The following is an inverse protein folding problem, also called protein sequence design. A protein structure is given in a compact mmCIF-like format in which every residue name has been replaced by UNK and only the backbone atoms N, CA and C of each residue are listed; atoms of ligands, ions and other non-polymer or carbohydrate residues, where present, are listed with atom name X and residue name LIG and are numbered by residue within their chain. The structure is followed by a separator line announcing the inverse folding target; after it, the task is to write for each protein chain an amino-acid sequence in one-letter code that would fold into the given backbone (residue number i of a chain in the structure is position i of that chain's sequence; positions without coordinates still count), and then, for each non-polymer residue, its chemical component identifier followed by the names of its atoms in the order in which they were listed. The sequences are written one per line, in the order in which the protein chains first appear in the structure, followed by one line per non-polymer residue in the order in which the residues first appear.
data_IF_868870856032
#
_entry.id   IF_868870856032
#
_cell.length_a   1.000
_cell.length_b   1.000
_cell.length_c   1.000
_cell.angle_alpha   90.00
_cell.angle_beta   90.00
_cell.angle_gamma   90.00
#
_symmetry.space_group_name_H-M   'P 1'
#
loop_
_entity.id
_entity.type
_entity.pdbx_description
1 polymer ?
#
# COMPACT_ATOMS: atom_id res chain seq x y z
N UNK A 1 34.02 -25.02 -24.01
CA UNK A 1 33.14 -25.45 -24.26
C UNK A 1 32.18 -24.92 -22.34
N UNK A 2 32.95 -25.96 -21.44
CA UNK A 2 32.47 -26.07 -19.85
C UNK A 2 32.62 -25.04 -19.74
N UNK A 3 33.18 -24.01 -19.73
CA UNK A 3 33.03 -22.23 -18.80
C UNK A 3 32.13 -21.53 -19.18
N UNK A 4 31.48 -21.75 -20.25
CA UNK A 4 30.38 -20.96 -20.62
C UNK A 4 29.20 -21.90 -20.13
N UNK A 5 28.95 -23.04 -20.31
CA UNK A 5 27.65 -23.86 -19.66
C UNK A 5 27.97 -23.08 -17.84
N UNK A 6 28.84 -23.35 -17.08
CA UNK A 6 29.23 -23.13 -15.34
C UNK A 6 28.44 -21.46 -15.59
N UNK A 7 29.24 -20.49 -16.43
CA UNK A 7 28.62 -19.19 -16.19
C UNK A 7 27.06 -18.74 -16.41
N UNK A 8 26.65 -19.78 -18.02
CA UNK A 8 25.20 -19.31 -17.98
C UNK A 8 24.61 -19.87 -16.51
N UNK A 9 24.43 -21.06 -15.96
CA UNK A 9 23.91 -21.98 -14.89
C UNK A 9 24.01 -20.65 -13.47
N UNK A 10 25.15 -20.39 -13.74
CA UNK A 10 25.68 -19.29 -12.30
C UNK A 10 25.04 -18.21 -12.51
N UNK A 11 24.40 -17.18 -13.55
CA UNK A 11 24.00 -16.11 -13.95
C UNK A 11 22.45 -16.62 -13.96
N UNK A 12 21.85 -17.84 -13.79
CA UNK A 12 20.82 -18.08 -13.79
C UNK A 12 20.38 -18.64 -12.68
N UNK A 13 21.38 -19.30 -11.79
CA UNK A 13 21.13 -19.19 -10.49
C UNK A 13 20.47 -18.09 -9.61
N UNK A 14 21.36 -17.05 -9.82
CA UNK A 14 21.55 -15.72 -9.31
C UNK A 14 20.53 -15.03 -9.51
N UNK A 15 19.96 -15.22 -10.56
CA UNK A 15 18.94 -14.93 -10.93
C UNK A 15 17.49 -14.95 -10.47
N UNK A 16 17.32 -16.45 -10.10
CA UNK A 16 16.36 -17.22 -9.66
C UNK A 16 16.42 -16.85 -7.65
N UNK A 17 17.82 -16.84 -7.36
CA UNK A 17 18.02 -15.99 -6.04
C UNK A 17 17.59 -14.97 -6.32
N UNK A 18 18.11 -13.88 -6.65
CA UNK A 18 17.67 -12.16 -6.38
C UNK A 18 16.22 -12.32 -6.90
N UNK A 19 15.15 -12.84 -7.45
CA UNK A 19 13.84 -12.94 -7.79
C UNK A 19 13.09 -13.33 -6.85
N UNK A 20 13.87 -14.45 -5.68
CA UNK A 20 13.23 -14.75 -4.41
C UNK A 20 13.29 -14.02 -3.58
N UNK A 21 14.62 -13.33 -3.15
CA UNK A 21 14.95 -12.18 -2.47
C UNK A 21 14.17 -11.10 -2.43
N UNK A 22 13.76 -10.42 -3.45
CA UNK A 22 12.86 -9.49 -3.76
C UNK A 22 11.62 -9.60 -3.32
N UNK A 23 11.03 -11.09 -4.08
CA UNK A 23 9.77 -11.39 -3.52
C UNK A 23 9.36 -10.99 -1.77
N UNK A 24 10.51 -12.14 -1.05
CA UNK A 24 10.33 -12.01 0.25
C UNK A 24 10.45 -10.56 0.33
N UNK A 25 11.30 -9.57 0.01
CA UNK A 25 11.35 -8.12 0.72
C UNK A 25 10.24 -7.50 0.35
N UNK A 26 9.15 -7.45 -0.72
CA UNK A 26 8.03 -7.09 -0.98
C UNK A 26 7.19 -7.72 0.16
N UNK A 27 6.78 -8.61 0.53
CA UNK A 27 6.10 -9.24 1.73
C UNK A 27 6.52 -9.20 3.11
N UNK A 28 7.63 -8.87 3.26
CA UNK A 28 8.18 -8.47 4.42
C UNK A 28 7.37 -6.83 4.62
N UNK A 29 7.94 -6.33 3.42
CA UNK A 29 7.21 -4.35 3.38
C UNK A 29 5.84 -4.98 3.56
N UNK A 30 5.22 -5.94 3.01
CA UNK A 30 3.50 -5.06 3.28
C UNK A 30 3.26 -5.60 4.84
N UNK A 31 3.72 -6.92 5.21
CA UNK A 31 3.54 -7.02 7.04
C UNK A 31 3.79 -5.73 7.60
N UNK A 32 4.60 -5.29 7.29
CA UNK A 32 5.42 -3.93 8.14
C UNK A 32 4.23 -2.70 8.17
N UNK A 33 3.80 -2.77 6.62
CA UNK A 33 2.82 -1.72 6.25
C UNK A 33 1.52 -1.85 6.66
N UNK A 34 1.15 -2.94 7.03
CA UNK A 34 -0.24 -3.62 7.69
C UNK A 34 -0.07 -3.19 8.89
N UNK A 35 1.06 -3.68 9.80
CA UNK A 35 1.16 -3.88 11.05
C UNK A 35 1.38 -2.41 11.32
N UNK A 36 2.22 -1.50 10.49
CA UNK A 36 2.01 0.17 10.69
C UNK A 36 0.69 0.98 11.16
N UNK A 37 -0.04 0.24 9.74
CA UNK A 37 -1.55 0.89 9.44
C UNK A 37 -2.44 0.64 10.70
N UNK A 38 -2.30 -0.76 11.21
CA UNK A 38 -3.13 -1.16 11.98
C UNK A 38 -2.95 -0.97 13.60
N UNK A 39 -1.69 -0.82 14.24
CA UNK A 39 -1.19 -0.06 15.28
C UNK A 39 -1.65 1.96 15.18
N UNK A 40 -1.16 2.35 13.85
CA UNK A 40 -1.75 3.68 13.78
C UNK A 40 -3.38 3.97 13.84
N UNK A 41 -4.26 3.09 13.24
CA UNK A 41 -5.39 3.45 13.62
C UNK A 41 -6.36 2.47 14.60
N UNK A 42 -6.15 1.42 15.38
CA UNK A 42 -6.80 0.80 16.23
C UNK A 42 -5.97 1.24 17.63
N UNK A 43 -4.99 1.58 18.13
CA UNK A 43 -4.22 1.68 19.11
C UNK A 43 -4.35 3.25 19.14
N UNK A 44 -3.12 4.22 18.11
CA UNK A 44 -2.86 5.64 18.08
C UNK A 44 -4.03 6.68 18.27
N UNK A 45 -4.85 6.32 17.15
CA UNK A 45 -5.85 6.99 16.74
C UNK A 45 -6.94 7.15 17.94
N UNK A 46 -7.53 6.35 18.59
CA UNK A 46 -8.12 5.56 19.90
C UNK A 46 -7.18 6.57 20.95
N UNK A 47 -6.20 6.51 21.01
CA UNK A 47 -5.22 6.93 22.23
C UNK A 47 -5.09 8.63 22.32
N UNK A 48 -5.38 9.12 20.83
CA UNK A 48 -5.48 10.46 20.68
C UNK A 48 -6.84 11.05 21.00
N UNK A 49 -8.00 10.27 20.09
CA UNK A 49 -9.06 10.34 20.78
C UNK A 49 -9.24 10.68 22.38
N UNK A 50 -8.89 9.52 22.96
CA UNK A 50 -9.50 9.53 23.94
C UNK A 50 -8.09 10.53 24.99
N UNK A 51 -7.32 11.27 24.60
CA UNK A 51 -6.69 12.27 25.14
C UNK A 51 -7.45 13.60 24.74
N UNK A 52 -8.32 13.49 23.56
CA UNK A 52 -8.94 14.70 23.02
C UNK A 52 -9.90 15.07 24.41
N UNK A 53 -10.61 13.67 24.68
CA UNK A 53 -12.09 13.92 25.48
C UNK A 53 -11.42 14.15 26.98
N UNK A 54 -10.11 13.42 27.54
CA UNK A 54 -10.31 14.03 28.50
C UNK A 54 -9.39 15.43 28.91
N UNK A 55 -8.72 15.90 27.92
CA UNK A 55 -8.61 17.37 28.24
C UNK A 55 -9.81 18.52 27.39
N UNK A 56 -11.17 17.97 27.41
CA UNK A 56 -12.13 18.62 26.78
C UNK A 56 -12.73 18.51 28.03
N UNK A 57 -13.19 17.60 28.95
CA UNK A 57 -13.32 17.51 29.94
C UNK A 57 -12.84 18.70 31.55
N UNK A 58 -11.39 18.96 30.92
CA UNK A 58 -11.02 20.07 31.87
C UNK A 58 -11.23 21.32 31.85
N UNK A 59 -12.16 22.15 32.26
CA UNK A 59 -12.60 23.48 32.02
C UNK A 59 -11.57 24.38 32.00
N UNK A 60 -11.50 25.00 30.87
CA UNK A 60 -11.44 26.34 30.56
C UNK A 60 -10.25 27.19 30.68
N UNK A 61 -9.33 26.82 30.56
CA UNK A 61 -7.95 27.48 30.15
C UNK A 61 -7.64 27.13 28.80
N UNK A 62 -7.04 29.04 28.26
CA UNK A 62 -6.65 28.95 26.74
C UNK A 62 -5.98 28.19 26.53
N UNK A 63 -4.66 27.72 27.11
CA UNK A 63 -4.02 26.64 26.87
C UNK A 63 -4.70 25.61 26.21
N UNK A 64 -5.63 24.81 27.09
CA UNK A 64 -5.80 23.44 27.14
C UNK A 64 -6.54 23.47 25.97
N UNK A 65 -7.49 24.26 25.36
CA UNK A 65 -8.00 24.71 24.43
C UNK A 65 -7.07 24.67 22.86
N UNK A 66 -6.03 25.08 22.68
CA UNK A 66 -4.91 25.43 22.50
C UNK A 66 -4.51 23.68 21.63
N UNK A 67 -4.26 22.49 22.90
CA UNK A 67 -3.47 21.85 22.98
C UNK A 67 -4.90 20.68 22.33
N UNK A 68 -5.85 20.62 23.04
CA UNK A 68 -7.28 20.11 22.10
C UNK A 68 -6.94 20.32 20.50
N UNK A 69 -7.01 21.63 20.39
CA UNK A 69 -7.30 21.87 18.75
C UNK A 69 -5.76 20.80 18.36
N UNK A 70 -4.34 20.71 18.83
CA UNK A 70 -3.50 20.50 17.90
C UNK A 70 -3.41 18.97 17.87
N UNK A 71 -3.68 18.24 18.89
CA UNK A 71 -4.56 17.08 19.10
C UNK A 71 -5.27 16.53 18.07
N UNK A 72 -6.33 17.45 17.57
CA UNK A 72 -7.39 17.27 17.42
C UNK A 72 -7.19 17.42 15.53
N UNK A 73 -5.77 18.23 15.26
CA UNK A 73 -5.65 18.63 13.80
C UNK A 73 -4.20 16.94 13.79
N UNK A 74 -3.64 16.98 14.64
CA UNK A 74 -2.94 15.31 14.56
C UNK A 74 -3.96 14.16 14.51
N UNK A 75 -4.75 13.79 14.61
CA UNK A 75 -6.23 12.96 14.81
C UNK A 75 -6.27 13.42 13.30
N UNK A 76 -6.71 14.20 12.60
CA UNK A 76 -7.25 14.12 11.74
C UNK A 76 -6.10 13.97 10.65
N UNK A 77 -4.59 14.52 10.65
CA UNK A 77 -3.87 14.10 9.75
C UNK A 77 -3.28 12.96 9.40
N UNK A 78 -2.93 12.47 10.42
CA UNK A 78 -3.04 10.74 10.82
C UNK A 78 -4.26 10.05 10.26
N UNK A 79 -5.67 10.33 10.50
CA UNK A 79 -6.05 9.73 9.99
C UNK A 79 -6.63 9.99 7.89
N UNK A 80 -6.37 11.21 7.81
CA UNK A 80 -5.90 11.78 6.46
C UNK A 80 -4.80 10.87 5.69
N UNK A 81 -3.63 10.81 6.48
CA UNK A 81 -2.19 9.95 6.00
C UNK A 81 -2.63 8.28 5.68
N UNK A 82 -3.51 7.72 6.07
CA UNK A 82 -4.05 6.51 6.56
C UNK A 82 -4.99 6.35 5.66
N UNK A 83 -5.63 7.01 5.19
CA UNK A 83 -6.57 6.93 4.18
C UNK A 83 -6.08 7.36 2.39
N UNK A 84 -4.75 7.80 2.47
CA UNK A 84 -3.98 8.41 1.70
C UNK A 84 -2.89 7.09 0.93
N UNK A 85 -2.86 6.19 2.21
CA UNK A 85 -2.38 5.06 1.87
C UNK A 85 -2.63 4.12 0.89
N UNK A 86 -2.85 3.51 0.17
CA UNK A 86 -3.91 2.70 -0.46
C UNK A 86 -3.87 1.33 0.03
N UNK A 87 -5.11 0.73 0.13
CA UNK A 87 -5.94 -0.25 0.44
C UNK A 87 -6.03 -1.37 -0.30
N UNK A 88 -4.73 -1.58 -0.87
CA UNK A 88 -4.02 -2.18 -2.56
C UNK A 88 -5.28 -3.70 -2.14
N UNK A 89 -4.65 -4.10 -1.25
CA UNK A 89 -5.54 -5.93 -0.99
C UNK A 89 -6.66 -5.22 -1.28
N UNK A 90 -7.71 -4.66 -0.56
CA UNK A 90 -9.55 -4.39 -0.24
C UNK A 90 -9.94 -3.94 -1.39
N UNK A 91 -9.25 -3.07 -2.13
CA UNK A 91 -9.41 -2.77 -3.66
C UNK A 91 -8.99 -3.71 -4.43
N UNK A 92 -8.09 -4.44 -4.88
CA UNK A 92 -7.91 -5.57 -5.88
C UNK A 92 -8.91 -6.56 -5.43
N UNK A 93 -9.47 -7.00 -4.71
CA UNK A 93 -10.48 -7.76 -4.18
C UNK A 93 -11.95 -7.34 -4.62
N UNK A 94 -12.09 -6.17 -4.83
CA UNK A 94 -13.63 -5.35 -4.75
C UNK A 94 -13.42 -5.26 -6.06
N UNK A 95 -12.63 -4.39 -7.06
CA UNK A 95 -12.43 -4.09 -8.27
C UNK A 95 -12.02 -5.13 -9.08
N UNK A 96 -10.81 -5.92 -8.72
CA UNK A 96 -9.65 -6.36 -9.64
C UNK A 96 -8.43 -5.93 -10.14
N UNK A 97 -7.74 -6.73 -10.96
CA UNK A 97 -6.11 -6.07 -10.37
C UNK A 97 -6.00 -4.23 -11.52
N UNK A 98 -6.99 -5.07 -12.83
CA UNK A 98 -7.00 -3.63 -14.03
C UNK A 98 -7.60 -2.48 -13.58
N UNK A 99 -8.56 -2.44 -12.67
CA UNK A 99 -9.40 -1.13 -12.83
C UNK A 99 -8.54 -1.17 -11.21
N UNK A 100 -8.42 -1.61 -10.70
CA UNK A 100 -7.06 -1.10 -9.18
C UNK A 100 -5.98 0.00 -9.94
N UNK A 101 -5.39 -1.09 -11.01
CA UNK A 101 -4.07 0.20 -11.72
C UNK A 101 -4.54 1.25 -12.35
N UNK A 102 -5.94 1.18 -13.18
CA UNK A 102 -6.76 2.33 -13.65
C UNK A 102 -6.58 3.43 -12.96
N UNK A 103 -7.38 2.99 -11.56
CA UNK A 103 -7.30 4.20 -10.06
C UNK A 103 -6.05 5.00 -9.91
N UNK A 104 -4.92 3.72 -9.67
CA UNK A 104 -3.93 4.27 -8.93
C UNK A 104 -3.14 5.19 -9.75
N UNK A 105 -3.32 5.39 -11.63
CA UNK A 105 -2.72 6.49 -12.47
C UNK A 105 -4.09 7.45 -12.35
N UNK A 106 -4.74 6.63 -12.85
CA UNK A 106 -5.94 7.80 -12.55
C UNK A 106 -6.05 8.87 -11.04
N UNK A 107 -5.17 8.54 -10.30
CA UNK A 107 -5.06 9.56 -9.12
C UNK A 107 -3.55 10.38 -9.38
N UNK A 108 -2.57 9.84 -9.85
CA UNK A 108 -1.09 10.28 -9.97
C UNK A 108 -1.54 11.01 -11.40
N UNK A 109 -1.98 10.96 -12.44
CA UNK A 109 -1.88 11.76 -13.60
C UNK A 109 -3.21 12.08 -14.07
N UNK A 110 -2.60 13.60 -14.56
CA UNK A 110 -4.04 13.73 -15.14
C UNK A 110 -4.60 12.48 -16.91
N UNK A 111 -5.73 12.12 -16.23
CA UNK A 111 -5.83 10.93 -17.74
C UNK A 111 -6.46 11.19 -18.69
N UNK A 112 -7.13 12.79 -18.72
CA UNK A 112 -7.54 13.37 -19.82
C UNK A 112 -6.89 12.87 -21.66
N UNK A 113 -5.26 12.54 -21.21
CA UNK A 113 -5.19 12.71 -22.57
C UNK A 113 -4.47 11.05 -22.72
N UNK A 114 -4.89 10.12 -22.54
CA UNK A 114 -4.89 8.50 -22.33
C UNK A 114 -6.57 7.74 -22.45
N UNK A 115 -6.46 6.78 -23.56
CA UNK A 115 -7.25 5.65 -23.15
C UNK A 115 -6.24 4.38 -22.61
N UNK A 116 -6.80 3.85 -21.83
CA UNK A 116 -6.53 2.49 -21.26
C UNK A 116 -7.08 1.51 -22.53
N UNK A 117 -6.19 1.18 -23.10
CA UNK A 117 -6.12 -0.43 -24.37
C UNK A 117 -5.61 -1.61 -23.93
N UNK A 118 -6.35 -2.73 -23.71
CA UNK A 118 -6.13 -3.22 -22.73
C UNK A 118 -7.32 -4.88 -23.77
N UNK A 119 -6.82 -6.04 -23.69
CA UNK A 119 -7.22 -7.12 -24.38
C UNK A 119 -8.33 -7.80 -23.61
N UNK A 120 -9.17 -7.22 -23.30
CA UNK A 120 -10.89 -7.94 -23.29
C UNK A 120 -10.55 -9.25 -22.32
N UNK A 121 -9.98 -10.35 -23.74
CA UNK A 121 -9.59 -11.61 -22.99
C UNK A 121 -8.11 -11.76 -22.20
N UNK A 122 -7.62 -11.05 -21.81
CA UNK A 122 -7.16 -10.96 -20.57
C UNK A 122 -7.43 -11.79 -19.47
N UNK A 123 -8.60 -11.79 -19.29
CA UNK A 123 -9.05 -12.33 -17.87
C UNK A 123 -9.11 -13.24 -17.61
N UNK A 124 -9.48 -14.41 -19.12
CA UNK A 124 -9.41 -15.35 -19.47
C UNK A 124 -7.99 -16.35 -20.02
N UNK A 125 -6.57 -15.80 -20.35
CA UNK A 125 -5.26 -15.95 -20.54
C UNK A 125 -4.71 -16.01 -19.62
N UNK A 126 -4.65 -14.88 -18.62
CA UNK A 126 -4.39 -15.09 -17.19
C UNK A 126 -5.36 -15.34 -15.94
N UNK A 127 -5.38 -16.45 -15.54
CA UNK A 127 -6.51 -16.40 -14.48
C UNK A 127 -5.76 -16.13 -12.94
N UNK A 128 -4.45 -15.55 -13.05
CA UNK A 128 -4.37 -15.06 -11.53
C UNK A 128 -5.38 -14.78 -10.47
N UNK A 129 -5.84 -15.31 -9.44
CA UNK A 129 -7.24 -15.59 -8.84
C UNK A 129 -6.73 -15.80 -7.51
N UNK A 130 -4.88 -15.68 -6.81
CA UNK A 130 -4.85 -15.80 -5.68
C UNK A 130 -4.60 -14.18 -4.91
N UNK A 131 -5.02 -13.47 -3.97
CA UNK A 131 -5.13 -11.86 -3.71
C UNK A 131 -3.26 -11.65 -3.81
N UNK A 132 -2.76 -12.61 -3.19
CA UNK A 132 -1.13 -12.22 -2.65
C UNK A 132 -0.54 -12.13 -4.05
N UNK A 133 -1.27 -12.47 -5.38
CA UNK A 133 -0.10 -12.62 -6.40
C UNK A 133 -0.84 -11.39 -6.82
N UNK A 134 -1.94 -11.18 -6.96
CA UNK A 134 -2.54 -9.93 -7.71
C UNK A 134 -2.03 -8.82 -6.89
N UNK A 135 -1.85 -8.46 -5.78
CA UNK A 135 -1.30 -7.58 -4.96
C UNK A 135 0.19 -7.33 -5.00
N UNK A 136 1.04 -8.58 -5.77
CA UNK A 136 2.86 -8.52 -5.82
C UNK A 136 2.31 -7.49 -7.83
N UNK A 137 1.65 -7.84 -8.20
CA UNK A 137 1.41 -7.37 -9.58
C UNK A 137 1.23 -5.85 -9.56
N UNK A 138 0.23 -5.34 -8.37
CA UNK A 138 -0.56 -4.00 -8.56
C UNK A 138 0.94 -3.03 -7.60
N UNK A 139 1.35 -3.89 -6.89
CA UNK A 139 2.74 -2.73 -6.26
C UNK A 139 4.37 -3.29 -7.21
N UNK A 140 4.46 -4.24 -7.93
CA UNK A 140 5.78 -4.09 -9.17
C UNK A 140 5.28 -3.03 -9.55
N UNK A 141 3.82 -2.35 -10.09
CA UNK A 141 3.35 -1.79 -11.41
C UNK A 141 3.58 -0.17 -10.25
N UNK A 142 3.03 -0.20 -9.68
CA UNK A 142 3.16 1.12 -8.63
C UNK A 142 4.41 1.97 -8.72
N UNK A 143 5.80 0.77 -8.31
CA UNK A 143 7.19 1.15 -8.09
C UNK A 143 8.27 1.25 -9.56
N UNK A 144 7.48 0.79 -10.75
CA UNK A 144 8.02 1.05 -12.23
C UNK A 144 7.54 2.68 -12.79
#
# INVERSE_FOLDING_TARGET
MASWILFSLFVESNSLILSSLQKKHIEEQRIFDYKTRQILHDEILPEIHSSILMFSQLKNDKIFSEQIQLLTNLHKRISSFLRELPDASLEIQRLGLIEALIRLTGSEFETSWFDWDFDSELKYRFPITKPEALEILFYACRES
#
